data_IF_771917283823
#
_entry.id   IF_771917283823
#
_cell.length_a   1.000
_cell.length_b   1.000
_cell.length_c   1.000
_cell.angle_alpha   90.00
_cell.angle_beta   90.00
_cell.angle_gamma   90.00
#
_symmetry.space_group_name_H-M   'P 1'
#
loop_
_entity.id
_entity.type
_entity.pdbx_description
1 polymer ?
#
# COMPACT_ATOMS: atom_id res chain seq x y z
N UNK A 1 -1.32 -8.32 14.03
CA UNK A 1 -0.92 -8.25 15.76
C UNK A 1 -1.95 -7.53 16.74
N UNK A 2 -1.30 -6.13 15.94
CA UNK A 2 -1.70 -4.84 17.06
C UNK A 2 -2.97 -5.10 17.14
N UNK A 3 -3.75 -5.17 16.07
CA UNK A 3 -5.51 -4.97 16.16
C UNK A 3 -6.15 -5.65 17.28
N UNK A 4 -5.24 -6.93 17.94
CA UNK A 4 -6.33 -7.92 18.48
C UNK A 4 -5.81 -7.82 19.98
N UNK A 5 -4.40 -7.10 19.94
CA UNK A 5 -3.97 -6.33 21.33
C UNK A 5 -4.95 -5.09 21.58
N UNK A 6 -5.50 -4.56 20.78
CA UNK A 6 -6.48 -3.28 21.54
C UNK A 6 -8.10 -3.73 21.74
N UNK A 7 -8.24 -4.51 20.86
CA UNK A 7 -9.56 -5.54 21.54
C UNK A 7 -9.59 -5.97 23.21
N UNK A 8 -8.39 -6.63 22.91
CA UNK A 8 -8.11 -7.70 24.17
C UNK A 8 -7.57 -6.80 25.19
N UNK A 9 -7.29 -5.39 25.29
CA UNK A 9 -6.87 -4.48 25.97
C UNK A 9 -8.24 -3.38 26.31
N UNK A 10 -9.24 -3.41 25.62
CA UNK A 10 -10.26 -2.58 25.64
C UNK A 10 -9.89 -1.30 25.35
N UNK A 11 -9.61 -0.95 24.68
CA UNK A 11 -9.04 0.40 24.08
C UNK A 11 -9.76 0.64 23.05
N UNK A 12 -10.44 -0.09 22.01
CA UNK A 12 -11.16 0.21 21.44
C UNK A 12 -12.51 1.04 21.82
N UNK A 13 -13.06 0.61 23.43
CA UNK A 13 -14.26 1.96 23.58
C UNK A 13 -13.27 3.30 23.87
N UNK A 14 -12.45 3.66 23.72
CA UNK A 14 -11.77 5.28 24.03
C UNK A 14 -11.16 5.33 22.58
N UNK A 15 -11.33 5.12 21.63
CA UNK A 15 -11.18 5.83 20.59
C UNK A 15 -12.13 5.31 19.42
N UNK A 16 -12.15 6.75 18.18
CA UNK A 16 -12.55 6.39 17.30
C UNK A 16 -12.09 5.32 16.04
N UNK A 17 -12.80 4.11 15.88
CA UNK A 17 -12.10 3.37 15.08
C UNK A 17 -12.76 3.51 13.71
N UNK A 18 -11.89 3.80 12.64
CA UNK A 18 -12.39 4.09 11.34
C UNK A 18 -11.85 2.84 10.38
N UNK A 19 -12.80 2.29 9.25
CA UNK A 19 -12.36 1.44 8.23
C UNK A 19 -11.58 2.25 6.98
N UNK A 20 -10.40 2.19 7.03
CA UNK A 20 -9.63 3.09 5.88
C UNK A 20 -10.69 2.35 4.49
N UNK A 21 -10.90 2.75 3.29
CA UNK A 21 -11.18 3.36 1.97
C UNK A 21 -9.85 2.67 1.09
N UNK A 22 -10.39 2.05 0.00
CA UNK A 22 -9.18 1.45 -0.11
C UNK A 22 -8.72 3.19 -1.24
N UNK A 23 -7.77 3.29 -1.82
CA UNK A 23 -7.35 4.69 -2.13
C UNK A 23 -7.15 4.48 -3.69
N UNK A 24 -7.95 5.74 -4.56
CA UNK A 24 -8.09 5.23 -5.86
C UNK A 24 -6.67 5.54 -6.31
N UNK A 25 -7.03 5.33 -7.85
CA UNK A 25 -5.40 5.62 -8.90
C UNK A 25 -5.21 7.32 -8.99
N UNK A 26 -6.20 8.06 -8.86
CA UNK A 26 -6.08 9.63 -8.61
C UNK A 26 -5.96 10.00 -7.71
N UNK A 27 -5.92 9.34 -6.28
CA UNK A 27 -5.57 9.96 -5.53
C UNK A 27 -3.66 9.79 -4.92
N UNK A 28 -3.17 8.17 -5.70
CA UNK A 28 -1.89 7.74 -5.32
C UNK A 28 -1.49 8.85 -6.44
N UNK A 29 -1.54 8.91 -7.65
CA UNK A 29 -1.13 9.62 -8.66
C UNK A 29 -0.54 11.08 -8.65
N UNK A 30 -1.41 11.84 -7.36
CA UNK A 30 -1.02 13.18 -6.77
C UNK A 30 0.84 13.31 -6.76
N UNK A 31 0.72 12.18 -6.11
CA UNK A 31 2.48 12.20 -5.86
C UNK A 31 3.32 10.88 -6.67
N UNK A 32 2.90 10.33 -7.24
CA UNK A 32 3.38 9.13 -7.61
C UNK A 32 3.33 9.49 -9.58
N UNK A 33 4.21 9.36 -10.24
CA UNK A 33 3.82 8.95 -11.68
C UNK A 33 2.94 8.17 -11.89
N UNK A 34 2.14 7.99 -13.46
CA UNK A 34 0.83 7.16 -13.63
C UNK A 34 1.69 5.64 -14.05
N UNK A 35 2.64 5.73 -14.46
CA UNK A 35 4.07 4.59 -15.18
C UNK A 35 3.50 4.00 -13.40
N UNK A 36 3.90 4.16 -12.90
CA UNK A 36 4.38 3.79 -10.99
C UNK A 36 2.96 2.95 -10.98
N UNK A 37 2.04 3.88 -11.03
CA UNK A 37 0.68 3.05 -10.08
C UNK A 37 0.01 2.10 -11.69
N UNK A 38 0.81 2.52 -12.68
CA UNK A 38 0.16 1.24 -13.82
C UNK A 38 0.88 0.02 -13.03
N UNK A 39 2.19 -0.26 -13.03
CA UNK A 39 3.22 -0.74 -12.78
C UNK A 39 2.70 -1.42 -11.44
N UNK A 40 2.22 -1.29 -10.63
CA UNK A 40 1.70 -1.85 -9.15
C UNK A 40 0.78 -2.44 -9.31
N UNK A 41 0.14 -1.94 -9.89
CA UNK A 41 -1.62 -2.43 -10.67
C UNK A 41 -0.98 -3.79 -11.30
N UNK A 42 -0.24 -3.85 -12.23
CA UNK A 42 0.22 -4.88 -13.40
C UNK A 42 1.12 -5.75 -12.67
N UNK A 43 2.04 -5.57 -11.69
CA UNK A 43 2.89 -6.63 -11.13
C UNK A 43 2.21 -7.24 -10.21
N UNK A 44 2.48 -8.68 -10.51
CA UNK A 44 2.10 -9.70 -9.62
C UNK A 44 3.08 -11.15 -10.02
N UNK A 45 3.77 -11.97 -9.03
CA UNK A 45 4.35 -12.77 -8.61
C UNK A 45 4.90 -13.64 -9.99
N UNK A 46 3.80 -13.76 -10.78
CA UNK A 46 3.67 -14.81 -12.03
C UNK A 46 4.84 -13.94 -13.04
N UNK A 47 4.43 -12.27 -12.98
CA UNK A 47 5.22 -11.46 -14.31
C UNK A 47 6.64 -10.76 -13.42
N UNK A 48 7.15 -11.12 -12.05
CA UNK A 48 8.03 -10.36 -11.86
C UNK A 48 9.82 -10.31 -12.68
N UNK A 49 9.54 -11.49 -12.82
CA UNK A 49 11.04 -11.74 -13.78
C UNK A 49 10.83 -11.27 -15.42
N UNK A 50 10.16 -10.53 -15.83
CA UNK A 50 9.77 -9.20 -17.07
C UNK A 50 9.59 -8.15 -16.45
N UNK A 51 9.61 -8.11 -15.32
CA UNK A 51 9.37 -6.48 -14.88
C UNK A 51 10.79 -5.97 -13.57
N UNK A 52 11.65 -7.40 -13.93
CA UNK A 52 12.99 -6.67 -13.03
C UNK A 52 13.59 -5.72 -13.29
N UNK A 53 13.61 -4.51 -14.69
CA UNK A 53 14.22 -3.49 -14.75
C UNK A 53 13.65 -2.63 -14.12
N UNK A 54 11.92 -2.42 -13.89
CA UNK A 54 11.25 -1.38 -13.60
C UNK A 54 10.94 -1.37 -12.14
N UNK A 55 11.42 -3.03 -11.33
CA UNK A 55 11.78 -3.17 -10.28
C UNK A 55 12.60 -2.81 -9.56
N UNK A 56 13.85 -2.26 -10.07
CA UNK A 56 14.76 -1.88 -9.92
C UNK A 56 14.95 -0.16 -9.71
N UNK A 57 14.20 0.11 -10.47
CA UNK A 57 13.99 1.90 -10.84
C UNK A 57 12.79 2.47 -9.70
N UNK A 58 11.46 1.34 -9.63
CA UNK A 58 10.96 1.79 -8.83
C UNK A 58 11.08 1.10 -7.17
N UNK A 59 11.78 0.68 -6.62
CA UNK A 59 12.14 0.02 -5.26
C UNK A 59 12.58 1.05 -4.33
N UNK A 60 13.44 2.70 -4.98
CA UNK A 60 13.86 3.17 -3.93
C UNK A 60 12.66 4.31 -3.29
N UNK A 61 11.42 4.15 -3.54
CA UNK A 61 10.21 4.87 -3.39
C UNK A 61 9.44 3.47 -2.39
N UNK A 62 9.55 2.25 -1.93
CA UNK A 62 8.58 1.46 -1.50
C UNK A 62 8.99 1.67 -0.03
N UNK A 63 8.97 2.33 0.99
CA UNK A 63 8.83 2.40 2.27
C UNK A 63 7.70 2.96 2.62
N UNK A 64 6.85 3.61 1.86
CA UNK A 64 5.80 4.79 2.43
C UNK A 64 4.59 4.00 1.55
N UNK A 65 4.50 3.02 0.68
CA UNK A 65 3.36 3.00 -0.13
C UNK A 65 2.55 1.60 0.48
N UNK A 66 3.72 0.51 1.48
CA UNK A 66 2.60 -0.56 1.73
C UNK A 66 1.37 -0.22 2.79
N UNK A 67 1.58 0.87 3.39
CA UNK A 67 0.10 0.79 4.56
C UNK A 67 -0.56 1.85 4.14
N UNK A 68 -0.81 1.68 2.93
CA UNK A 68 -1.96 1.89 2.33
C UNK A 68 -2.97 1.36 1.20
N UNK A 69 -2.43 0.11 1.35
CA UNK A 69 -3.23 -1.19 0.82
C UNK A 69 -3.45 -1.85 1.65
#
# INVERSE_FOLDING_TARGET
MTHNLILNYGLYRKMEIYRPHKATQEEMTKYHSDDYIRFLRSIRPDNMSEYNKQMQRCACLFPLCITCF
#
